data_IF_815977260979
#
_entry.id   IF_815977260979
#
_cell.length_a   1.000
_cell.length_b   1.000
_cell.length_c   1.000
_cell.angle_alpha   90.00
_cell.angle_beta   90.00
_cell.angle_gamma   90.00
#
_symmetry.space_group_name_H-M   'P 1'
#
loop_
_entity.id
_entity.type
_entity.pdbx_description
1 polymer ?
#
# COMPACT_ATOMS: atom_id res chain seq x y z
N UNK A 1 9.76 -24.91 -15.48
CA UNK A 1 9.00 -25.12 -14.36
C UNK A 1 8.82 -23.24 -14.83
N UNK A 2 7.23 -22.75 -15.17
CA UNK A 2 6.90 -21.70 -15.44
C UNK A 2 6.86 -20.73 -13.97
N UNK A 3 7.53 -19.77 -14.06
CA UNK A 3 7.09 -18.99 -12.37
C UNK A 3 6.14 -18.26 -12.54
N UNK A 4 5.04 -19.20 -11.69
CA UNK A 4 3.58 -19.15 -11.53
C UNK A 4 3.79 -17.45 -10.88
N UNK A 5 4.73 -16.91 -10.49
CA UNK A 5 4.89 -15.60 -9.66
C UNK A 5 5.08 -14.08 -10.96
N UNK A 6 5.58 -14.57 -12.40
CA UNK A 6 5.67 -13.73 -13.56
C UNK A 6 4.53 -14.07 -14.04
N UNK A 7 3.88 -15.01 -13.94
CA UNK A 7 2.64 -14.93 -14.92
C UNK A 7 1.55 -14.13 -14.38
N UNK A 8 1.39 -13.71 -13.00
CA UNK A 8 0.46 -13.21 -11.82
C UNK A 8 0.74 -11.39 -11.79
N UNK A 9 2.07 -11.20 -11.87
CA UNK A 9 2.52 -9.85 -12.31
C UNK A 9 2.33 -9.59 -13.69
N UNK A 10 2.41 -9.99 -14.40
CA UNK A 10 2.13 -9.26 -15.95
C UNK A 10 1.09 -9.96 -16.27
N UNK A 11 -0.40 -10.64 -15.72
CA UNK A 11 -1.64 -10.14 -15.78
C UNK A 11 -2.22 -8.95 -15.14
N UNK A 12 -1.55 -8.79 -13.95
CA UNK A 12 -2.06 -7.82 -13.19
C UNK A 12 -1.91 -6.29 -14.15
N UNK A 13 -0.81 -6.29 -14.44
CA UNK A 13 -0.13 -4.95 -15.45
C UNK A 13 -1.22 -4.96 -16.37
N UNK A 14 -1.26 -6.17 -17.40
CA UNK A 14 -1.92 -6.43 -18.52
C UNK A 14 -3.52 -5.64 -18.24
N UNK A 15 -4.01 -5.94 -16.70
CA UNK A 15 -5.38 -5.81 -16.52
C UNK A 15 -5.29 -4.69 -16.49
N UNK A 16 -4.88 -3.80 -15.45
CA UNK A 16 -4.58 -2.37 -15.00
C UNK A 16 -4.67 -1.34 -16.48
N UNK A 17 -3.55 -2.15 -17.48
CA UNK A 17 -3.25 -1.06 -18.25
C UNK A 17 -4.66 -0.90 -19.36
N UNK A 18 -5.58 -2.26 -19.91
CA UNK A 18 -6.54 -2.63 -20.54
C UNK A 18 -7.85 -1.91 -19.12
N UNK A 19 -8.06 -1.34 -18.47
CA UNK A 19 -8.75 -0.78 -17.21
C UNK A 19 -8.66 1.03 -17.80
N UNK A 20 -7.81 1.04 -17.49
CA UNK A 20 -6.92 2.23 -18.58
C UNK A 20 -7.25 3.21 -19.66
N UNK A 21 -7.67 2.36 -20.20
CA UNK A 21 -7.35 1.79 -21.62
C UNK A 21 -9.40 2.59 -22.32
N UNK A 22 -9.66 1.52 -21.10
CA UNK A 22 -11.36 1.51 -21.08
C UNK A 22 -12.03 2.54 -20.30
N UNK A 23 -11.09 3.62 -19.77
CA UNK A 23 -11.49 4.56 -18.61
C UNK A 23 -11.96 3.78 -16.96
N UNK A 24 -11.56 3.03 -16.93
CA UNK A 24 -11.55 1.97 -15.65
C UNK A 24 -10.85 2.51 -14.42
N UNK A 25 -11.18 3.16 -13.48
CA UNK A 25 -9.86 3.81 -12.49
C UNK A 25 -9.73 2.44 -11.20
N UNK A 26 -8.84 1.48 -12.30
CA UNK A 26 -8.08 0.45 -11.10
C UNK A 26 -6.36 0.77 -11.39
N UNK A 27 -6.16 0.39 -10.20
CA UNK A 27 -4.67 1.10 -9.69
C UNK A 27 -4.06 -0.27 -9.06
N UNK A 28 -2.70 -0.85 -9.15
CA UNK A 28 -2.09 -1.74 -8.20
C UNK A 28 -1.72 -1.18 -6.87
N UNK A 29 -1.64 -2.22 -6.08
CA UNK A 29 -1.88 -1.50 -4.34
C UNK A 29 -1.05 -3.07 -4.13
N UNK A 30 0.03 -3.27 -3.02
CA UNK A 30 0.55 -4.15 -2.47
C UNK A 30 1.82 -4.36 -2.96
N UNK A 31 2.29 -5.87 -2.46
CA UNK A 31 3.66 -5.78 -3.48
C UNK A 31 3.90 -6.02 -5.03
N UNK A 32 2.86 -6.31 -5.91
CA UNK A 32 2.61 -6.51 -6.93
C UNK A 32 3.11 -4.82 -7.69
N UNK A 33 2.29 -3.97 -7.07
CA UNK A 33 2.55 -2.48 -7.51
C UNK A 33 4.20 -1.69 -6.63
N UNK A 34 5.06 -2.56 -5.65
CA UNK A 34 5.99 -2.08 -5.60
C UNK A 34 6.80 -3.22 -6.57
N UNK A 35 6.91 -3.83 -6.79
CA UNK A 35 7.60 -4.57 -8.17
C UNK A 35 7.30 -4.02 -9.07
N UNK A 36 6.27 -3.63 -9.70
CA UNK A 36 6.33 -2.66 -10.65
C UNK A 36 7.30 -1.38 -10.94
N UNK A 37 7.10 -0.67 -9.47
CA UNK A 37 8.12 0.95 -9.39
C UNK A 37 9.50 0.33 -9.15
N UNK A 38 9.95 -0.42 -8.72
CA UNK A 38 11.11 -0.94 -8.76
C UNK A 38 11.92 -2.23 -9.38
N UNK A 39 11.77 -2.29 -10.64
CA UNK A 39 11.79 -3.35 -12.00
C UNK A 39 13.06 -3.87 -11.55
N UNK A 40 14.27 -2.85 -11.34
CA UNK A 40 15.47 -3.03 -11.23
C UNK A 40 16.47 -3.85 -10.16
N UNK A 41 15.35 -4.26 -8.65
CA UNK A 41 15.61 -4.82 -7.14
C UNK A 41 14.95 -5.82 -7.67
N UNK A 42 15.92 -7.15 -6.96
CA UNK A 42 15.55 -8.42 -7.11
C UNK A 42 14.31 -8.68 -6.56
N UNK A 43 12.82 -9.21 -7.10
CA UNK A 43 11.98 -9.58 -6.58
C UNK A 43 11.42 -10.35 -5.44
N UNK A 44 11.20 -9.84 -4.64
CA UNK A 44 10.52 -11.02 -3.37
C UNK A 44 10.16 -12.32 -4.19
N UNK A 45 10.76 -13.55 -3.53
CA UNK A 45 10.48 -14.93 -4.18
C UNK A 45 8.88 -14.95 -3.35
N UNK A 46 8.06 -15.27 -3.63
CA UNK A 46 6.83 -15.77 -3.59
C UNK A 46 6.19 -17.05 -4.44
N UNK A 47 5.62 -18.03 -3.54
CA UNK A 47 4.99 -19.35 -4.47
C UNK A 47 3.57 -18.45 -4.83
N UNK A 48 2.76 -17.90 -4.14
CA UNK A 48 1.41 -17.32 -3.89
C UNK A 48 1.47 -16.06 -3.95
N UNK A 49 1.02 -15.53 -5.11
CA UNK A 49 1.07 -13.79 -5.40
C UNK A 49 -0.52 -13.36 -5.52
N UNK A 50 -1.60 -13.23 -4.75
CA UNK A 50 -2.87 -12.36 -4.77
C UNK A 50 -2.58 -11.23 -5.80
N UNK A 51 -3.50 -10.86 -6.47
CA UNK A 51 -3.49 -9.27 -7.03
C UNK A 51 -4.23 -8.32 -6.20
N UNK A 52 -3.58 -7.07 -5.93
CA UNK A 52 -4.28 -6.35 -5.11
C UNK A 52 -4.49 -5.28 -6.01
N UNK A 53 -5.96 -4.63 -5.97
CA UNK A 53 -6.05 -3.51 -6.62
C UNK A 53 -7.20 -2.67 -5.89
N UNK A 54 -6.72 -1.58 -6.14
CA UNK A 54 -7.64 -0.28 -5.60
C UNK A 54 -8.04 0.35 -6.87
N UNK A 55 -9.78 0.47 -6.64
CA UNK A 55 -10.37 1.32 -7.03
C UNK A 55 -11.48 2.31 -6.21
N UNK A 56 -12.38 3.62 -6.87
CA UNK A 56 -13.55 4.19 -6.02
C UNK A 56 -14.56 3.44 -6.39
N UNK A 57 -15.50 3.92 -5.27
CA UNK A 57 -17.02 3.24 -4.76
C UNK A 57 -17.84 3.92 -6.38
N UNK A 58 -17.28 4.98 -7.08
CA UNK A 58 -18.11 5.23 -7.99
C UNK A 58 -17.87 4.73 -9.30
N UNK A 59 -16.92 3.96 -9.16
CA UNK A 59 -16.71 3.25 -10.66
C UNK A 59 -16.91 1.58 -10.42
N UNK A 60 -17.91 1.25 -9.00
CA UNK A 60 -17.74 0.07 -8.63
C UNK A 60 -18.45 -0.36 -9.92
N UNK A 61 -19.37 -0.76 -10.74
CA UNK A 61 -20.41 -1.37 -11.77
C UNK A 61 -19.19 -1.55 -13.06
N UNK A 62 -18.47 -0.45 -13.24
CA UNK A 62 -17.53 -0.50 -14.30
C UNK A 62 -16.59 -1.44 -14.41
N UNK A 63 -16.02 -1.44 -12.92
CA UNK A 63 -15.00 -2.70 -12.19
C UNK A 63 -15.01 -3.92 -12.56
N UNK A 64 -16.50 -4.13 -11.92
CA UNK A 64 -17.27 -5.46 -11.52
C UNK A 64 -17.31 -5.62 -13.63
N UNK A 65 -18.11 -4.99 -14.32
CA UNK A 65 -18.26 -5.16 -16.19
C UNK A 65 -17.13 -5.58 -16.48
N UNK A 66 -15.72 -4.64 -16.53
CA UNK A 66 -14.83 -4.80 -16.78
C UNK A 66 -13.69 -6.07 -16.60
N UNK A 67 -13.83 -6.31 -15.18
CA UNK A 67 -13.48 -7.65 -14.75
C UNK A 67 -13.89 -8.84 -15.47
N UNK A 68 -15.25 -8.99 -15.02
CA UNK A 68 -16.80 -10.22 -15.67
C UNK A 68 -15.72 -10.45 -17.37
N UNK A 69 -15.77 -9.10 -18.16
CA UNK A 69 -15.43 -9.36 -20.03
C UNK A 69 -14.32 -9.42 -19.70
N UNK A 70 -13.23 -9.75 -19.07
CA UNK A 70 -11.87 -10.36 -19.15
C UNK A 70 -11.93 -11.81 -18.77
N UNK A 71 -13.09 -12.31 -18.20
CA UNK A 71 -13.31 -13.40 -17.56
C UNK A 71 -12.82 -13.52 -16.13
N UNK A 72 -12.41 -12.73 -15.17
CA UNK A 72 -12.64 -12.82 -13.69
C UNK A 72 -14.10 -13.47 -13.49
N UNK A 73 -13.50 -14.68 -12.38
CA UNK A 73 -14.49 -14.97 -11.37
C UNK A 73 -15.33 -14.53 -10.58
N UNK A 74 -15.91 -13.32 -10.53
CA UNK A 74 -16.29 -12.25 -9.27
C UNK A 74 -17.15 -13.20 -8.44
N UNK A 75 -16.91 -12.99 -6.86
CA UNK A 75 -17.71 -13.63 -6.08
C UNK A 75 -18.91 -12.66 -5.52
N UNK A 76 -19.99 -13.30 -6.70
CA UNK A 76 -21.43 -12.08 -6.55
C UNK A 76 -21.76 -11.71 -5.12
N UNK A 77 -21.93 -13.01 -3.77
CA UNK A 77 -22.22 -12.51 -2.17
C UNK A 77 -21.34 -12.25 -1.48
N UNK A 78 -19.79 -12.22 -1.85
CA UNK A 78 -19.07 -11.08 -0.90
C UNK A 78 -19.46 -10.02 -1.51
N UNK A 79 -19.23 -9.44 -3.16
CA UNK A 79 -19.40 -8.09 -3.74
C UNK A 79 -20.91 -7.64 -3.92
N UNK A 80 -21.82 -8.28 -3.26
CA UNK A 80 -23.21 -7.69 -2.66
C UNK A 80 -23.18 -7.31 -1.84
N UNK A 81 -22.47 -7.96 -0.74
CA UNK A 81 -22.53 -7.71 0.93
C UNK A 81 -21.21 -6.51 1.07
N UNK A 82 -20.08 -6.72 0.54
CA UNK A 82 -18.84 -6.07 0.95
C UNK A 82 -18.23 -4.91 0.07
N UNK A 83 -18.68 -4.98 -1.23
CA UNK A 83 -18.20 -4.46 -2.19
C UNK A 83 -18.34 -3.03 -2.44
N UNK A 84 -18.52 -2.27 -1.33
CA UNK A 84 -18.71 -0.64 -1.26
C UNK A 84 -17.17 -0.52 -0.43
N UNK A 85 -16.35 -1.74 -0.61
CA UNK A 85 -15.19 -1.94 0.63
C UNK A 85 -14.03 -2.49 0.28
N UNK A 86 -14.45 -3.65 -0.39
CA UNK A 86 -13.65 -4.67 -1.19
C UNK A 86 -14.54 -5.34 -2.13
N UNK A 87 -13.90 -5.62 -3.02
CA UNK A 87 -14.85 -6.96 -4.31
C UNK A 87 -13.44 -7.95 -4.48
N UNK A 88 -14.09 -9.26 -4.84
CA UNK A 88 -13.21 -10.21 -4.40
C UNK A 88 -13.48 -11.16 -6.28
N UNK A 89 -12.33 -11.30 -6.30
CA UNK A 89 -12.92 -12.45 -7.74
C UNK A 89 -11.02 -13.19 -7.59
N UNK A 90 -11.91 -14.04 -8.19
CA UNK A 90 -10.39 -15.15 -8.84
C UNK A 90 -9.95 -14.83 -10.34
N UNK A 91 -8.89 -14.82 -11.00
CA UNK A 91 -8.28 -15.14 -11.94
C UNK A 91 -9.35 -16.26 -13.16
N UNK A 92 -9.10 -16.05 -14.38
CA UNK A 92 -10.21 -17.06 -15.59
C UNK A 92 -9.64 -18.50 -15.09
N UNK A 93 -8.65 -18.96 -14.64
CA UNK A 93 -8.02 -20.03 -14.40
C UNK A 93 -8.46 -20.50 -12.77
N UNK A 94 -8.57 -19.86 -12.15
CA UNK A 94 -9.51 -19.78 -11.27
C UNK A 94 -8.30 -19.82 -9.60
N UNK A 95 -6.89 -19.92 -10.29
CA UNK A 95 -5.54 -20.09 -9.27
C UNK A 95 -5.52 -18.86 -8.35
N UNK A 96 -5.71 -17.38 -8.64
CA UNK A 96 -5.17 -16.63 -8.18
C UNK A 96 -6.01 -15.82 -7.64
N UNK A 97 -5.97 -15.14 -5.93
CA UNK A 97 -7.18 -14.44 -5.57
C UNK A 97 -7.18 -13.47 -6.16
N UNK A 98 -7.91 -12.69 -6.11
CA UNK A 98 -7.89 -10.74 -6.83
C UNK A 98 -8.98 -10.19 -5.59
N UNK A 99 -8.14 -9.32 -5.24
CA UNK A 99 -8.90 -8.19 -4.28
C UNK A 99 -8.84 -6.51 -4.44
N UNK A 100 -9.93 -6.25 -5.28
CA UNK A 100 -10.06 -4.73 -4.97
C UNK A 100 -10.77 -3.96 -3.82
N UNK A 101 -9.97 -2.96 -3.54
CA UNK A 101 -10.00 -2.25 -2.34
C UNK A 101 -10.78 -0.75 -2.89
N UNK A 102 -11.64 -0.60 -2.57
CA UNK A 102 -12.26 0.64 -2.80
C UNK A 102 -12.38 1.88 -1.77
N UNK A 103 -12.08 2.80 -2.22
CA UNK A 103 -12.00 3.92 -1.80
C UNK A 103 -11.09 4.34 -0.67
N UNK A 104 -10.53 3.18 0.45
CA UNK A 104 -10.20 3.18 1.23
C UNK A 104 -9.45 1.66 1.53
N UNK A 105 -8.08 1.72 1.91
CA UNK A 105 -7.51 0.64 2.89
C UNK A 105 -7.56 0.86 4.37
N UNK A 106 -8.03 -0.28 4.98
CA UNK A 106 -8.41 -0.36 6.50
C UNK A 106 -7.79 -1.76 6.49
N UNK A 107 -6.62 -1.17 7.47
CA UNK A 107 -5.64 -2.42 8.28
C UNK A 107 -5.70 -2.21 9.87
N UNK A 108 -4.38 -2.05 10.05
CA UNK A 108 -4.75 -1.16 11.95
C UNK A 108 -4.94 -0.21 11.68
N UNK A 109 -5.33 0.84 10.74
CA UNK A 109 -5.65 2.12 10.39
C UNK A 109 -6.82 2.11 8.94
N UNK A 110 -7.24 3.73 9.18
CA UNK A 110 -7.95 3.42 7.73
C UNK A 110 -7.06 4.89 6.71
N UNK A 111 -7.07 4.02 5.79
CA UNK A 111 -5.80 5.09 4.80
C UNK A 111 -6.73 5.11 3.57
N UNK A 112 -7.46 6.71 3.48
CA UNK A 112 -8.72 6.79 2.20
C UNK A 112 -7.46 7.17 0.84
N UNK A 113 -7.82 7.07 -0.23
CA UNK A 113 -6.90 7.27 -1.28
C UNK A 113 -8.15 7.61 -2.44
N UNK A 114 -9.57 7.99 -2.42
CA UNK A 114 -10.08 7.89 -3.37
C UNK A 114 -9.94 9.26 -4.58
N UNK A 115 -9.73 10.42 -3.66
CA UNK A 115 -9.49 11.83 -4.14
C UNK A 115 -8.12 11.50 -5.08
N UNK A 116 -7.25 10.41 -4.66
CA UNK A 116 -5.69 10.65 -5.34
C UNK A 116 -5.77 9.25 -6.60
N UNK A 117 -7.20 8.25 -6.43
CA UNK A 117 -6.53 7.35 -7.50
C UNK A 117 -5.78 7.74 -8.31
N UNK A 118 -6.27 8.90 -8.68
CA UNK A 118 -5.86 9.29 -10.67
C UNK A 118 -4.45 9.97 -10.10
N UNK A 119 -3.19 9.61 -9.73
CA UNK A 119 -2.56 10.54 -9.39
C UNK A 119 -1.41 9.95 -9.83
N UNK A 120 -1.13 8.41 -10.17
CA UNK A 120 -0.32 7.18 -11.28
C UNK A 120 -1.04 6.59 -11.70
N UNK A 121 -0.20 6.21 -12.94
CA UNK A 121 -1.25 5.71 -13.97
C UNK A 121 -1.59 3.64 -13.92
N UNK A 122 -0.44 3.74 -13.16
CA UNK A 122 -0.64 2.02 -12.80
C UNK A 122 -0.81 1.65 -11.70
N UNK A 123 -0.34 2.48 -10.71
CA UNK A 123 -0.18 2.20 -9.25
C UNK A 123 -1.03 3.34 -8.34
N UNK A 124 -1.77 3.14 -7.30
CA UNK A 124 -1.42 4.50 -6.13
C UNK A 124 -0.15 5.26 -6.01
N UNK A 125 -0.62 6.24 -5.94
CA UNK A 125 0.57 7.24 -4.90
C UNK A 125 1.64 6.52 -4.59
N UNK A 126 2.53 6.80 -4.44
CA UNK A 126 3.88 6.63 -4.03
C UNK A 126 4.00 6.31 -2.25
N UNK A 127 3.39 7.97 -1.74
CA UNK A 127 3.41 8.28 -0.67
C UNK A 127 2.34 7.23 0.36
N UNK A 128 1.55 6.80 -0.29
CA UNK A 128 0.15 5.93 0.23
C UNK A 128 0.09 4.84 -0.08
N UNK A 129 1.14 4.47 -1.11
CA UNK A 129 1.35 2.56 -1.23
C UNK A 129 2.52 2.64 0.16
N UNK A 130 3.51 3.46 0.18
CA UNK A 130 4.24 3.68 1.20
C UNK A 130 3.35 3.60 2.97
N UNK A 131 2.36 4.20 2.99
CA UNK A 131 1.60 4.37 3.96
C UNK A 131 0.93 3.17 4.51
N UNK A 132 0.55 2.40 3.09
CA UNK A 132 -0.18 0.94 3.56
C UNK A 132 0.75 -0.05 4.08
N UNK A 133 2.18 -0.03 3.83
CA UNK A 133 3.10 -0.72 4.96
C UNK A 133 3.69 0.50 6.37
N UNK A 134 3.47 1.03 6.18
CA UNK A 134 3.63 1.59 7.42
C UNK A 134 2.71 1.72 8.41
N UNK A 135 1.57 1.41 7.85
CA UNK A 135 0.28 1.34 8.83
C UNK A 135 0.51 -0.14 9.81
N UNK A 136 1.17 -1.10 9.12
CA UNK A 136 0.92 -2.34 9.57
C UNK A 136 1.95 -2.87 11.05
N UNK A 137 0.63 -3.04 12.63
CA UNK A 137 1.62 -2.58 13.64
C UNK A 137 2.75 -3.86 13.95
N UNK A 138 1.73 -4.67 13.40
CA UNK A 138 2.82 -6.16 13.86
C UNK A 138 3.57 -6.48 12.34
N UNK A 139 4.43 -5.60 12.21
CA UNK A 139 4.86 -6.07 10.45
C UNK A 139 6.01 -7.12 10.59
N UNK A 140 5.83 -7.73 8.88
CA UNK A 140 6.47 -8.98 9.22
C UNK A 140 8.29 -8.50 8.41
N UNK A 141 8.86 -9.32 7.44
CA UNK A 141 10.00 -9.10 7.15
C UNK A 141 9.84 -8.56 5.53
N UNK A 142 8.78 -9.22 5.12
CA UNK A 142 7.92 -8.53 3.89
C UNK A 142 7.55 -7.19 3.92
N UNK A 143 7.03 -6.48 4.51
CA UNK A 143 6.74 -5.32 4.69
C UNK A 143 7.96 -4.24 5.09
N UNK A 144 8.38 -5.06 6.01
CA UNK A 144 10.08 -4.14 5.75
C UNK A 144 10.93 -3.84 4.50
N UNK A 145 10.65 -5.31 3.83
CA UNK A 145 11.37 -5.11 2.51
C UNK A 145 11.10 -4.07 1.56
N UNK A 146 9.56 -4.26 1.68
CA UNK A 146 8.56 -3.04 0.28
C UNK A 146 9.10 -2.11 1.07
N UNK A 147 9.15 -1.55 2.43
CA UNK A 147 9.50 -0.35 2.69
C UNK A 147 11.01 0.08 2.27
N UNK A 148 11.84 -0.81 2.52
CA UNK A 148 13.18 -0.34 2.15
C UNK A 148 13.11 -0.22 0.31
N UNK A 149 12.72 -0.89 -0.06
CA UNK A 149 12.82 -0.90 -1.59
C UNK A 149 11.84 0.32 -1.90
N UNK A 150 11.31 0.92 -1.61
CA UNK A 150 10.43 2.17 -1.81
C UNK A 150 11.03 3.29 -1.76
N UNK A 151 11.46 3.15 -0.37
CA UNK A 151 12.69 4.53 0.37
C UNK A 151 13.92 4.17 -0.54
N UNK A 152 14.33 3.00 -1.31
CA UNK A 152 16.00 3.12 -1.76
C UNK A 152 15.69 3.74 -3.05
N UNK A 153 14.48 3.44 -3.74
CA UNK A 153 14.14 4.13 -5.29
C UNK A 153 13.73 5.18 -5.38
N UNK A 154 13.08 5.81 -4.26
CA UNK A 154 12.14 7.15 -5.13
C UNK A 154 12.36 8.41 -3.60
N UNK A 155 12.79 9.59 -3.80
CA UNK A 155 13.04 10.43 -3.08
C UNK A 155 12.10 10.96 -2.35
N UNK A 156 12.37 11.33 -0.57
CA UNK A 156 11.72 11.80 0.11
C UNK A 156 11.35 13.20 0.38
N UNK A 157 10.55 13.97 -0.31
CA UNK A 157 10.78 15.52 -0.33
C UNK A 157 9.86 16.06 0.36
N UNK A 158 9.77 17.38 0.17
CA UNK A 158 8.66 18.44 0.66
C UNK A 158 7.57 18.55 -0.37
N UNK A 159 6.68 18.59 0.01
CA UNK A 159 5.16 18.85 -0.50
C UNK A 159 4.28 17.26 -1.28
N UNK A 160 3.92 17.21 -2.15
CA UNK A 160 2.59 15.86 -2.32
C UNK A 160 2.93 16.30 -3.76
N UNK A 161 3.94 15.77 -4.48
CA UNK A 161 4.06 15.54 -6.19
C UNK A 161 3.97 13.96 -6.27
N UNK A 162 3.23 13.81 -7.58
CA UNK A 162 3.07 12.14 -8.15
C UNK A 162 4.68 12.09 -8.26
N UNK A 163 4.83 10.79 -8.14
CA UNK A 163 6.31 10.13 -8.37
C UNK A 163 7.27 10.51 -7.61
N UNK A 164 6.91 10.78 -6.16
CA UNK A 164 8.07 11.31 -5.54
C UNK A 164 7.00 10.28 -3.54
N UNK A 165 8.09 10.39 -2.85
CA UNK A 165 7.51 10.29 -1.21
C UNK A 165 7.21 11.74 -0.70
N UNK A 166 6.44 12.34 -0.59
CA UNK A 166 5.69 13.65 -0.03
C UNK A 166 5.73 13.48 1.19
N UNK A 167 6.10 14.66 1.88
CA UNK A 167 6.05 14.62 3.40
C UNK A 167 5.00 15.34 3.65
N UNK A 168 3.94 16.07 2.96
CA UNK A 168 3.03 16.87 2.69
C UNK A 168 1.83 15.59 3.81
N UNK A 169 1.54 14.71 2.35
CA UNK A 169 0.96 14.06 2.37
C UNK A 169 0.97 12.81 4.22
N UNK A 170 2.28 12.46 4.48
CA UNK A 170 2.26 11.64 5.52
C UNK A 170 2.26 12.48 6.54
N UNK A 171 2.55 14.04 6.46
CA UNK A 171 1.92 14.79 7.88
C UNK A 171 0.71 15.10 7.64
N UNK A 172 -0.15 14.94 6.63
CA UNK A 172 -1.82 15.37 6.67
C UNK A 172 -2.21 14.19 7.48
N UNK A 173 -1.70 13.04 7.46
CA UNK A 173 -2.43 11.84 7.86
C UNK A 173 -1.60 12.07 9.56
N UNK A 174 -0.86 12.17 9.99
CA UNK A 174 -0.10 11.81 11.43
C UNK A 174 -0.44 13.29 12.34
N UNK A 175 -0.42 14.25 11.43
CA UNK A 175 -0.81 15.45 12.44
C UNK A 175 -2.43 14.79 13.25
N UNK A 176 -3.56 14.28 12.64
CA UNK A 176 -4.38 14.54 13.23
C UNK A 176 -5.18 13.66 14.08
N UNK A 177 -4.57 12.49 13.71
CA UNK A 177 -4.53 11.09 14.04
C UNK A 177 -3.24 10.50 15.01
N UNK A 178 -3.12 10.21 16.41
CA UNK A 178 -1.99 10.31 17.39
C UNK A 178 -1.59 8.81 16.75
N UNK A 179 -2.93 7.37 17.24
CA UNK A 179 -2.76 6.14 16.35
C UNK A 179 -1.73 6.42 15.14
N UNK A 180 -1.85 7.05 14.14
CA UNK A 180 -1.20 6.45 13.16
C UNK A 180 0.15 7.48 13.28
N UNK A 181 0.11 8.18 13.89
CA UNK A 181 1.52 8.43 14.13
C UNK A 181 2.25 7.85 14.69
N UNK A 182 2.07 7.03 15.94
CA UNK A 182 2.79 6.17 16.65
C UNK A 182 3.19 5.23 16.13
N UNK A 183 1.85 4.61 14.98
CA UNK A 183 2.41 3.56 14.08
C UNK A 183 3.44 3.84 13.31
N UNK A 184 3.04 4.65 12.61
CA UNK A 184 4.09 5.68 11.39
C UNK A 184 5.85 5.76 12.19
N UNK A 185 6.02 6.21 13.08
CA UNK A 185 7.29 6.79 13.90
C UNK A 185 7.90 5.45 14.33
N UNK A 186 6.94 4.49 14.69
CA UNK A 186 7.78 3.13 15.42
C UNK A 186 8.37 2.63 14.50
N UNK A 187 7.51 2.07 13.38
CA UNK A 187 7.77 1.04 12.15
C UNK A 187 9.19 1.98 11.60
N UNK A 188 9.06 3.16 11.09
CA UNK A 188 10.02 3.72 10.83
C UNK A 188 11.60 3.80 11.88
N UNK A 189 11.32 3.67 13.09
CA UNK A 189 12.63 3.74 14.12
C UNK A 189 13.31 2.07 13.96
N UNK A 190 12.00 1.32 14.15
CA UNK A 190 12.49 -0.41 13.64
C UNK A 190 13.25 -0.28 12.34
N UNK A 191 12.71 0.51 11.39
CA UNK A 191 13.31 -0.24 9.73
C UNK A 191 14.96 0.51 9.82
N UNK A 192 14.92 1.58 10.62
CA UNK A 192 16.44 2.23 10.65
C UNK A 192 17.20 1.26 11.58
N UNK A 193 16.28 0.50 12.78
CA UNK A 193 17.16 -0.32 13.78
C UNK A 193 17.48 -1.25 12.78
N UNK A 194 16.47 -2.24 11.92
CA UNK A 194 17.16 -3.33 11.46
C UNK A 194 17.98 -3.76 9.91
N UNK A 195 17.70 -1.90 9.69
CA UNK A 195 19.16 -1.78 8.74
C UNK A 195 20.35 -1.75 8.96
N UNK A 196 20.22 -0.91 10.32
CA UNK A 196 21.86 -1.23 11.26
C UNK A 196 22.09 -2.54 11.55
N UNK A 197 21.63 -3.28 11.54
CA UNK A 197 21.60 -5.09 12.06
C UNK A 197 21.48 -5.90 10.59
N UNK A 198 20.45 -6.85 11.17
CA UNK A 198 20.11 -7.80 10.55
C UNK A 198 19.66 -7.72 8.63
N UNK A 199 19.06 -6.85 9.04
CA UNK A 199 18.17 -6.48 7.29
C UNK A 199 19.36 -6.05 6.55
N UNK A 200 20.35 -5.29 6.68
CA UNK A 200 21.09 -4.61 5.60
C UNK A 200 21.56 -5.38 4.53
N UNK A 201 21.13 -6.47 4.60
CA UNK A 201 21.24 -7.27 2.91
C UNK A 201 19.73 -6.77 2.03
N UNK A 202 18.74 -6.45 2.30
CA UNK A 202 17.60 -6.07 1.78
C UNK A 202 18.08 -4.71 1.08
N UNK A 203 18.89 -3.24 1.59
CA UNK A 203 19.16 -2.82 0.57
C UNK A 203 19.87 -3.32 -1.00
N UNK A 204 18.75 -2.79 -1.54
CA UNK A 204 19.52 -3.26 -3.49
C UNK A 204 20.51 -2.39 -3.56
N UNK A 205 21.49 -3.64 -4.47
CA UNK A 205 22.70 -2.74 -4.90
C UNK A 205 22.67 -1.27 -6.06
N UNK A 206 21.66 -1.43 -6.19
CA UNK A 206 20.67 -0.30 -7.20
C UNK A 206 20.58 1.02 -6.43
N UNK A 207 20.08 1.16 -5.07
CA UNK A 207 19.79 1.59 -4.30
C UNK A 207 20.26 3.19 -4.56
N UNK A 208 18.90 4.12 -5.14
CA UNK A 208 19.23 5.88 -5.11
C UNK A 208 19.05 6.22 -4.33
N UNK A 209 19.23 6.06 -3.17
CA UNK A 209 18.80 6.87 -1.92
C UNK A 209 19.33 5.95 -1.04
N UNK A 210 19.34 6.05 0.23
CA UNK A 210 19.49 5.48 2.11
C UNK A 210 18.48 5.65 2.52
N UNK A 211 18.19 3.81 2.35
CA UNK A 211 16.60 3.89 2.78
C UNK A 211 16.72 4.18 4.85
N UNK A 212 17.62 4.29 5.12
CA UNK A 212 17.99 4.46 6.74
C UNK A 212 17.75 6.28 7.14
N UNK A 213 18.65 6.67 6.44
CA UNK A 213 18.21 8.16 5.88
C UNK A 213 16.94 8.68 5.70
N UNK A 214 16.30 7.99 5.10
CA UNK A 214 15.11 8.90 4.49
C UNK A 214 14.47 8.18 5.07
N UNK A 215 13.92 7.23 6.02
CA UNK A 215 13.25 6.52 7.09
C UNK A 215 13.40 8.02 8.20
N UNK A 216 14.70 8.22 8.79
CA UNK A 216 15.15 8.88 9.39
C UNK A 216 14.81 10.67 9.03
N UNK A 217 14.27 11.14 7.69
CA UNK A 217 14.09 12.27 7.50
C UNK A 217 12.14 12.17 7.92
N UNK A 218 11.84 11.07 7.58
CA UNK A 218 9.72 11.00 7.40
C UNK A 218 10.08 11.43 8.96
N UNK A 219 10.75 10.59 9.87
CA UNK A 219 10.29 10.09 10.94
C UNK A 219 10.47 11.65 12.13
N UNK A 220 11.88 12.42 11.62
CA UNK A 220 11.93 13.82 12.45
C UNK A 220 10.73 14.50 11.47
N UNK A 221 10.22 14.52 10.39
CA UNK A 221 9.48 15.32 10.03
C UNK A 221 8.12 14.96 10.37
N UNK A 222 7.55 13.97 11.11
CA UNK A 222 6.29 13.33 11.38
C UNK A 222 6.34 14.01 12.82
N UNK A 223 7.28 14.68 13.79
CA UNK A 223 7.48 15.20 14.81
C UNK A 223 7.64 16.39 14.94
N UNK A 224 7.53 16.97 14.02
CA UNK A 224 7.15 18.61 13.60
C UNK A 224 6.46 19.36 13.35
N UNK A 225 5.39 17.96 12.49
CA UNK A 225 4.53 18.61 12.49
C UNK A 225 3.19 19.28 13.12
N UNK A 226 2.99 20.17 13.02
CA UNK A 226 1.54 20.95 14.25
C UNK A 226 0.60 19.80 14.26
N UNK A 227 0.25 19.33 15.50
CA UNK A 227 -0.41 18.34 15.64
C UNK A 227 -2.01 19.03 16.46
N UNK A 228 -2.98 18.29 15.74
CA UNK A 228 -4.33 18.55 15.90
C UNK A 228 -5.06 18.52 17.85
N UNK A 229 -6.25 19.70 17.68
CA UNK A 229 -6.10 19.20 19.37
C UNK A 229 -6.80 17.83 19.37
N UNK A 230 -7.43 16.94 18.76
CA UNK A 230 -8.00 15.78 18.34
C UNK A 230 -6.51 14.62 18.79
N UNK A 231 -5.54 15.08 18.16
CA UNK A 231 -4.22 14.40 18.66
C UNK A 231 -3.92 14.55 20.29
N UNK A 232 -3.67 15.54 20.21
CA UNK A 232 -3.30 15.72 21.34
C UNK A 232 -3.73 15.81 22.94
N UNK A 233 -5.23 15.34 22.40
CA UNK A 233 -5.72 14.91 23.55
C UNK A 233 -5.86 13.67 23.94
N UNK A 234 -6.12 12.77 22.44
CA UNK A 234 -5.44 11.39 22.33
C UNK A 234 -4.02 10.97 22.91
N UNK A 235 -3.31 11.76 22.90
CA UNK A 235 -1.51 11.62 23.14
C UNK A 235 -1.79 11.08 24.72
N UNK A 236 -2.48 11.66 25.66
CA UNK A 236 -2.25 12.07 26.91
C UNK A 236 -2.84 10.38 27.50
N UNK A 237 -3.69 9.90 26.70
CA UNK A 237 -3.88 8.70 26.93
C UNK A 237 -2.88 7.66 26.86
N UNK A 238 -2.59 7.87 25.26
CA UNK A 238 -0.83 7.25 25.08
C UNK A 238 -1.55 6.00 24.64
N UNK A 239 -0.20 4.56 24.56
CA UNK A 239 -0.46 3.18 24.82
C UNK A 239 -1.80 2.43 25.80
N UNK A 240 -1.61 3.28 26.63
CA UNK A 240 -2.64 2.33 27.69
C UNK A 240 -4.16 2.65 27.20
N UNK A 241 -4.56 2.62 25.96
CA UNK A 241 -5.71 2.11 25.51
C UNK A 241 -5.36 1.90 24.14
N UNK A 242 -5.13 0.55 23.38
CA UNK A 242 -5.37 -0.05 22.11
C UNK A 242 -5.59 1.46 20.51
N UNK A 243 -4.42 1.90 19.85
CA UNK A 243 -4.47 2.67 18.78
C UNK A 243 -4.86 2.23 17.80
N UNK A 244 -4.67 1.28 17.35
CA UNK A 244 -5.10 0.26 15.98
C UNK A 244 -6.18 -0.73 16.29
N UNK A 245 -6.34 -0.95 14.94
CA UNK A 245 -7.65 -2.24 14.83
C UNK A 245 -6.40 -3.39 14.16
N UNK A 246 -6.94 -4.44 14.54
CA UNK A 246 -6.25 -5.85 13.57
C UNK A 246 -7.15 -6.13 12.11
N UNK A 247 -6.49 -5.96 11.54
CA UNK A 247 -7.22 -6.84 9.70
C UNK A 247 -8.49 -7.95 10.39
N UNK A 248 -10.00 -7.46 10.24
CA UNK A 248 -10.53 -8.85 10.37
C UNK A 248 -9.86 -9.82 8.83
N UNK A 249 -9.32 -10.93 9.53
CA UNK A 249 -9.26 -12.24 8.31
C UNK A 249 -10.71 -12.47 7.92
N UNK A 250 -10.73 -11.73 6.70
CA UNK A 250 -12.59 -11.91 6.11
C UNK A 250 -11.95 -13.23 5.58
N UNK A 251 -13.07 -14.54 6.01
CA UNK A 251 -12.92 -15.70 5.22
C UNK A 251 -13.13 -15.72 4.06
N UNK A 252 -12.82 -16.00 3.16
CA UNK A 252 -13.46 -16.16 1.50
C UNK A 252 -13.93 -17.71 1.70
#
# INVERSE_FOLDING_TARGET
MTDVGNASFDTAIETVEAAAVSGVPLRLIGGLAIRYLTPDYPPRVRNDQDMDFASVSTAKNDVIQFLDGRGFLGDRRFNVMHGQRQMYFTTPDGLTSVDVIVDRLFMCHELVFKERIDRMPVTIDLTDLLLTKLQVVEQNEKDVHDIVYLLSAFEVKDGDDPGTIGLKRIGDVVRDDWGWWRTVTGNLDRVVELLGNDLKRLVPSGAAYDPAEQASAIRRFADTVPKTLRWKIRSRVGERVQWYELPEEVAH
#
